data_IF_044854737136
#
_entry.id   IF_044854737136
#
_cell.length_a   1.000
_cell.length_b   1.000
_cell.length_c   1.000
_cell.angle_alpha   90.00
_cell.angle_beta   90.00
_cell.angle_gamma   90.00
#
_symmetry.space_group_name_H-M   'P 1'
#
loop_
_entity.id
_entity.type
_entity.pdbx_description
1 polymer ?
#
# COMPACT_ATOMS: atom_id res chain seq x y z
N UNK A 1 -19.89 2.61 21.69
CA UNK A 1 -20.20 3.05 20.36
C UNK A 1 -18.31 3.52 19.86
N UNK A 2 -17.57 2.86 18.55
CA UNK A 2 -16.41 3.28 18.55
C UNK A 2 -16.24 4.80 17.71
N UNK A 3 -15.40 5.40 18.01
CA UNK A 3 -14.97 6.94 17.34
C UNK A 3 -14.59 5.96 15.77
N UNK A 4 -14.77 7.22 14.93
CA UNK A 4 -15.05 6.57 13.48
C UNK A 4 -13.37 8.23 13.32
N UNK A 5 -12.50 7.30 12.92
CA UNK A 5 -11.18 8.18 12.15
C UNK A 5 -11.36 7.87 10.43
N UNK A 6 -10.97 9.16 10.33
CA UNK A 6 -10.80 9.23 8.55
C UNK A 6 -9.11 9.64 8.57
N UNK A 7 -8.98 9.34 7.36
CA UNK A 7 -7.17 9.12 6.77
C UNK A 7 -7.34 9.89 5.71
N UNK A 8 -6.69 10.08 4.93
CA UNK A 8 -6.42 10.69 3.34
C UNK A 8 -4.82 11.28 3.17
N UNK A 9 -5.09 10.18 1.87
CA UNK A 9 -3.72 10.09 1.39
C UNK A 9 -3.57 9.37 0.05
N UNK A 10 -2.66 9.26 -0.48
CA UNK A 10 -1.92 7.82 -1.51
C UNK A 10 -1.73 6.83 -0.85
N UNK A 11 -2.31 6.11 -2.31
CA UNK A 11 -1.75 4.75 -1.71
C UNK A 11 -1.25 4.09 -2.80
N UNK A 12 0.26 3.57 -2.03
CA UNK A 12 0.70 2.95 -3.59
C UNK A 12 1.83 1.41 -3.39
N UNK A 13 1.51 1.18 -5.01
CA UNK A 13 1.67 -0.44 -4.93
C UNK A 13 3.75 -0.48 -4.81
N UNK A 14 4.49 -0.85 -3.91
CA UNK A 14 5.75 -1.29 -3.55
C UNK A 14 6.00 -2.44 -3.86
N UNK A 15 6.82 -2.61 -5.06
CA UNK A 15 7.70 -3.79 -5.44
C UNK A 15 8.70 -3.99 -5.05
N UNK A 16 9.29 -5.24 -4.83
CA UNK A 16 10.34 -5.30 -4.13
C UNK A 16 10.74 -6.91 -4.19
N UNK A 17 12.07 -7.04 -4.83
CA UNK A 17 12.61 -8.08 -4.97
C UNK A 17 12.53 -9.00 -4.19
N UNK A 18 12.23 -10.54 -4.69
CA UNK A 18 12.23 -11.99 -3.57
C UNK A 18 13.63 -12.16 -3.46
N UNK A 19 13.80 -12.47 -1.91
CA UNK A 19 14.56 -13.27 -1.35
C UNK A 19 15.88 -12.15 -1.03
N UNK A 20 15.46 -11.18 -1.22
CA UNK A 20 17.03 -9.88 -1.13
C UNK A 20 17.42 -9.46 -2.28
N UNK A 21 17.06 -10.13 -3.29
CA UNK A 21 18.00 -10.09 -4.30
C UNK A 21 17.81 -8.56 -5.09
N UNK A 22 18.40 -8.38 -5.55
CA UNK A 22 18.70 -6.78 -6.69
C UNK A 22 18.14 -6.64 -8.00
N UNK A 23 17.55 -5.74 -8.53
CA UNK A 23 16.76 -5.61 -9.17
C UNK A 23 16.84 -6.18 -10.52
N UNK A 24 18.47 -6.26 -10.88
CA UNK A 24 18.92 -6.56 -12.18
C UNK A 24 19.16 -8.37 -12.04
N UNK A 25 19.16 -9.05 -11.15
CA UNK A 25 18.64 -10.06 -10.73
C UNK A 25 17.72 -11.05 -10.22
N UNK A 26 16.63 -10.25 -10.21
CA UNK A 26 15.50 -11.23 -9.42
C UNK A 26 14.40 -11.53 -10.86
N UNK A 27 13.28 -12.32 -10.52
CA UNK A 27 12.70 -12.80 -11.78
C UNK A 27 11.09 -12.42 -11.19
N UNK A 28 11.39 -12.32 -10.11
CA UNK A 28 9.35 -12.13 -9.47
C UNK A 28 9.92 -10.68 -8.22
N UNK A 29 8.90 -10.47 -8.21
CA UNK A 29 8.37 -9.22 -6.93
C UNK A 29 7.56 -9.45 -5.73
N UNK A 30 8.02 -9.02 -4.64
CA UNK A 30 6.56 -9.14 -3.56
C UNK A 30 6.12 -8.00 -3.59
N UNK A 31 4.65 -7.84 -4.11
CA UNK A 31 3.85 -6.60 -4.03
C UNK A 31 3.19 -6.41 -2.86
N UNK A 32 3.01 -4.95 -2.23
CA UNK A 32 2.59 -4.25 -0.69
C UNK A 32 1.93 -3.44 -1.03
N UNK A 33 1.13 -3.09 -0.97
CA UNK A 33 0.27 -1.69 -0.99
C UNK A 33 0.25 -0.77 0.38
N UNK A 34 1.24 0.27 0.21
CA UNK A 34 0.86 1.14 1.53
C UNK A 34 1.31 2.51 1.32
N UNK A 35 1.29 3.07 2.51
CA UNK A 35 1.48 4.87 2.43
C UNK A 35 1.59 4.99 3.72
N UNK A 36 1.74 6.22 3.89
CA UNK A 36 1.85 6.77 5.67
C UNK A 36 0.36 7.17 6.53
N UNK A 37 -0.49 7.40 5.22
CA UNK A 37 -2.04 7.15 5.83
C UNK A 37 -2.20 5.97 6.04
N UNK A 38 -1.89 5.63 4.88
CA UNK A 38 -3.06 3.91 4.45
C UNK A 38 -2.67 2.97 5.60
N UNK A 39 -1.02 3.20 6.16
CA UNK A 39 -0.56 2.42 7.13
C UNK A 39 -0.84 2.77 9.01
N UNK A 40 -1.17 3.80 8.90
CA UNK A 40 -1.97 4.78 9.77
C UNK A 40 -3.39 3.99 10.22
N UNK A 41 -4.19 3.98 8.92
CA UNK A 41 -5.41 3.81 9.31
C UNK A 41 -5.44 1.75 9.13
N UNK A 42 -4.83 1.39 9.09
CA UNK A 42 -3.89 -0.29 9.11
C UNK A 42 -3.61 0.02 10.83
N UNK A 43 -2.83 0.32 11.61
CA UNK A 43 -2.48 0.36 12.89
C UNK A 43 -3.78 0.86 13.84
N UNK A 44 -4.67 1.24 13.51
CA UNK A 44 -5.82 1.67 13.61
C UNK A 44 -6.93 0.76 13.99
N UNK A 45 -7.20 0.23 12.82
CA UNK A 45 -7.89 -0.86 12.77
C UNK A 45 -7.36 -1.95 13.78
N UNK A 46 -6.60 -2.07 13.45
CA UNK A 46 -5.89 -3.09 14.54
C UNK A 46 -5.89 -3.09 16.32
N UNK A 47 -6.23 -1.93 16.54
CA UNK A 47 -6.48 -1.53 17.65
C UNK A 47 -8.21 -1.54 17.98
N UNK A 48 -8.64 -2.04 17.06
CA UNK A 48 -10.01 -1.91 17.13
C UNK A 48 -10.51 -0.49 17.20
N UNK A 49 -10.03 0.54 16.48
CA UNK A 49 -11.10 1.74 16.34
C UNK A 49 -11.71 1.95 14.64
N UNK A 50 -12.79 2.35 14.48
CA UNK A 50 -13.49 2.26 13.37
C UNK A 50 -12.68 3.27 12.31
N UNK A 51 -11.42 2.41 11.54
CA UNK A 51 -10.71 3.70 10.31
C UNK A 51 -11.34 3.49 9.54
N UNK A 52 -11.25 4.54 8.68
CA UNK A 52 -11.49 4.70 7.36
C UNK A 52 -10.68 5.23 6.32
N UNK A 53 -10.59 4.89 5.13
CA UNK A 53 -9.34 5.40 4.52
C UNK A 53 -10.03 6.22 3.06
N UNK A 54 -9.62 7.33 2.77
CA UNK A 54 -9.81 8.04 1.77
C UNK A 54 -8.90 8.21 0.85
N UNK A 55 -9.38 8.07 -0.01
CA UNK A 55 -8.32 8.39 -1.92
C UNK A 55 -8.94 8.40 -2.65
N UNK A 56 -8.15 8.24 -3.74
CA UNK A 56 -8.62 7.93 -5.07
C UNK A 56 -7.82 6.79 -5.95
N UNK A 57 -8.58 5.47 -6.21
CA UNK A 57 -7.86 4.84 -7.17
C UNK A 57 -8.40 4.61 -8.37
N UNK A 58 -7.84 3.25 -9.42
CA UNK A 58 -8.12 3.48 -10.52
C UNK A 58 -8.54 2.29 -10.70
N UNK A 59 -10.12 2.12 -11.40
CA UNK A 59 -10.87 1.58 -11.47
C UNK A 59 -10.67 0.21 -12.28
N UNK A 60 -9.21 -0.62 -12.70
CA UNK A 60 -8.99 -1.52 -12.99
C UNK A 60 -8.20 -2.36 -11.99
N UNK A 61 -8.19 -3.91 -12.50
CA UNK A 61 -7.64 -4.56 -11.39
C UNK A 61 -6.97 -4.65 -9.91
N UNK A 62 -5.64 -3.90 -10.55
CA UNK A 62 -4.27 -3.28 -9.14
C UNK A 62 -5.12 -2.15 -8.44
N UNK A 63 -6.26 -1.34 -8.92
CA UNK A 63 -7.01 -0.66 -8.19
C UNK A 63 -8.09 -1.39 -7.35
N UNK A 64 -8.42 -2.56 -7.60
CA UNK A 64 -9.21 -3.06 -6.48
C UNK A 64 -8.52 -4.09 -5.28
N UNK A 65 -7.47 -4.70 -6.17
CA UNK A 65 -6.38 -5.19 -5.24
C UNK A 65 -5.66 -4.33 -3.77
N UNK A 66 -5.83 -3.22 -4.65
CA UNK A 66 -5.16 -1.70 -3.26
C UNK A 66 -6.49 -1.81 -2.05
N UNK A 67 -7.90 -1.64 -2.90
CA UNK A 67 -8.83 -2.01 -1.71
C UNK A 67 -8.86 -3.42 -0.75
N UNK A 68 -8.72 -4.18 -1.72
CA UNK A 68 -8.63 -5.56 -0.95
C UNK A 68 -7.66 -5.54 0.19
N UNK A 69 -6.66 -5.08 -0.17
CA UNK A 69 -5.30 -4.93 1.17
C UNK A 69 -6.39 -4.20 1.90
N UNK A 70 -6.28 -3.09 1.90
CA UNK A 70 -7.18 -2.64 2.82
C UNK A 70 -8.48 -3.41 3.51
N UNK A 71 -9.18 -3.93 3.29
CA UNK A 71 -10.10 -4.38 4.02
C UNK A 71 -9.50 -5.79 4.79
N UNK A 72 -8.90 -6.34 4.41
CA UNK A 72 -8.13 -7.56 4.87
C UNK A 72 -7.73 -7.09 6.38
N UNK A 73 -7.67 -5.63 6.83
CA UNK A 73 -7.15 -5.23 7.69
C UNK A 73 -7.99 -4.61 8.47
N UNK A 74 -9.29 -4.33 7.92
CA UNK A 74 -10.61 -3.93 8.70
C UNK A 74 -10.82 -2.49 8.17
N UNK A 75 -9.80 -1.85 7.71
CA UNK A 75 -10.27 -0.58 6.89
C UNK A 75 -11.46 -0.73 6.43
N UNK A 76 -12.04 0.79 6.43
CA UNK A 76 -13.40 1.36 5.68
C UNK A 76 -12.98 1.74 4.53
N UNK A 77 -13.84 1.39 3.75
CA UNK A 77 -12.74 2.13 2.10
C UNK A 77 -14.37 2.62 1.46
N UNK A 78 -15.27 2.43 1.99
CA UNK A 78 -16.62 3.15 1.15
C UNK A 78 -16.40 4.31 0.80
N UNK A 79 -15.23 5.04 1.11
CA UNK A 79 -15.40 6.77 0.66
C UNK A 79 -14.01 6.42 -0.41
N UNK A 80 -14.15 5.70 -1.08
CA UNK A 80 -12.63 5.48 -2.07
C UNK A 80 -13.51 5.71 -3.44
N UNK A 81 -12.70 7.06 -3.93
CA UNK A 81 -12.95 7.82 -4.93
C UNK A 81 -12.52 6.84 -6.20
N UNK A 82 -13.29 6.07 -7.49
CA UNK A 82 -12.40 5.51 -8.22
C UNK A 82 -12.15 6.07 -9.71
N UNK A 83 -11.42 6.28 -10.23
CA UNK A 83 -10.84 7.17 -11.24
C UNK A 83 -9.39 7.11 -11.54
N UNK A 84 -9.22 7.66 -12.49
CA UNK A 84 -7.61 7.80 -13.28
C UNK A 84 -7.09 6.38 -13.83
N UNK A 85 -6.06 6.42 -14.21
CA UNK A 85 -5.16 5.34 -15.11
C UNK A 85 -4.38 4.58 -14.50
N UNK A 86 -3.41 4.79 -12.99
CA UNK A 86 -2.51 4.36 -12.84
C UNK A 86 -2.63 4.95 -11.06
N UNK A 87 -2.02 3.50 -10.34
CA UNK A 87 -1.63 3.61 -9.08
C UNK A 87 0.06 4.18 -9.21
N UNK A 88 0.37 4.84 -8.01
CA UNK A 88 1.74 5.39 -7.85
C UNK A 88 2.69 3.63 -7.73
N UNK A 89 3.54 3.67 -7.86
CA UNK A 89 4.49 2.59 -7.98
C UNK A 89 5.87 2.85 -7.32
N UNK A 90 6.16 2.27 -6.45
CA UNK A 90 7.88 2.43 -6.01
C UNK A 90 8.16 0.91 -6.10
N UNK A 91 9.58 0.90 -5.98
CA UNK A 91 10.38 -0.55 -6.04
C UNK A 91 11.64 0.16 -4.33
N UNK A 92 11.55 -1.09 -3.75
CA UNK A 92 12.10 -1.34 -2.58
C UNK A 92 13.54 -2.16 -3.05
N UNK A 93 14.49 -1.80 -2.72
CA UNK A 93 15.42 -2.96 -2.66
C UNK A 93 15.76 -3.27 -1.52
N UNK A 94 15.79 -4.51 -0.93
CA UNK A 94 16.19 -4.55 0.28
C UNK A 94 17.15 -4.38 1.19
N UNK A 95 17.83 -4.04 2.49
CA UNK A 95 18.83 -3.88 2.88
C UNK A 95 19.51 -4.89 2.80
N UNK A 96 20.93 -5.97 2.65
CA UNK A 96 21.41 -6.94 3.02
C UNK A 96 22.71 -6.54 3.99
N UNK A 97 23.51 -7.45 4.68
CA UNK A 97 24.64 -6.82 5.65
C UNK A 97 26.06 -6.17 4.48
N UNK A 98 25.70 -6.60 3.51
CA UNK A 98 26.66 -5.67 2.48
C UNK A 98 26.22 -4.34 1.37
N UNK A 99 25.24 -4.47 1.41
CA UNK A 99 24.63 -3.20 0.77
C UNK A 99 23.48 -2.40 1.28
N UNK A 100 23.26 -0.81 1.45
CA UNK A 100 21.62 -0.43 1.53
C UNK A 100 20.69 -0.63 0.81
N UNK A 101 19.75 -0.18 1.12
CA UNK A 101 18.13 0.16 1.08
C UNK A 101 18.51 1.12 -0.58
N UNK A 102 17.29 0.54 -1.12
CA UNK A 102 17.37 1.63 -2.38
C UNK A 102 15.69 1.47 -2.36
N UNK A 103 15.37 2.87 -3.01
CA UNK A 103 14.19 3.35 -3.10
C UNK A 103 14.21 3.49 -5.11
N UNK A 104 13.17 3.39 -5.56
CA UNK A 104 12.73 4.45 -6.78
C UNK A 104 11.31 4.20 -7.10
N UNK A 105 10.91 5.73 -7.49
CA UNK A 105 9.47 6.11 -7.64
C UNK A 105 9.34 5.67 -9.31
N UNK A 106 8.05 5.48 -9.62
CA UNK A 106 7.48 5.07 -11.10
C UNK A 106 6.53 6.62 -11.28
#
# INVERSE_FOLDING_TARGET
MKDKIVTFGEIMLRLSPENNARFTQCNAFEAVYGGGEANTAVSLANFDVDANYVTKLPKHIIGQAAINSLRQYGVGVDHIVRGGDQIGIYFLEKKTSQRPDRKSVV
#
